data_IF_719794150932
#
_entry.id   IF_719794150932
#
_cell.length_a   1.000
_cell.length_b   1.000
_cell.length_c   1.000
_cell.angle_alpha   90.00
_cell.angle_beta   90.00
_cell.angle_gamma   90.00
#
_symmetry.space_group_name_H-M   'P 1'
#
loop_
_entity.id
_entity.type
_entity.pdbx_description
1 polymer ?
#
# COMPACT_ATOMS: atom_id res chain seq x y z
N UNK A 1 6.28 -8.11 -26.30
CA UNK A 1 5.16 -7.43 -25.80
C UNK A 1 4.16 -7.72 -24.81
N UNK A 2 3.71 -6.96 -24.15
CA UNK A 2 3.51 -5.57 -23.60
C UNK A 2 4.25 -5.20 -22.20
N UNK A 3 4.11 -4.38 -22.13
CA UNK A 3 3.93 -3.00 -21.04
C UNK A 3 4.86 -3.07 -19.88
N UNK A 4 6.07 -2.92 -19.50
CA UNK A 4 6.57 -1.96 -18.48
C UNK A 4 5.44 -1.37 -18.01
N UNK A 5 4.50 -2.06 -16.77
CA UNK A 5 4.09 -1.17 -15.43
C UNK A 5 5.23 -0.58 -14.77
N UNK A 6 5.82 0.16 -14.36
CA UNK A 6 6.77 0.94 -13.22
C UNK A 6 5.84 0.51 -11.86
N UNK A 7 6.26 -0.28 -11.65
CA UNK A 7 6.06 -0.69 -10.12
C UNK A 7 6.37 0.73 -9.37
N UNK A 8 5.28 2.16 -9.00
CA UNK A 8 6.00 3.45 -9.14
C UNK A 8 5.52 3.04 -7.46
N UNK A 9 5.99 2.79 -6.48
CA UNK A 9 6.22 2.90 -5.21
C UNK A 9 6.76 3.57 -4.41
N UNK A 10 6.19 4.69 -3.82
CA UNK A 10 6.81 5.53 -3.02
C UNK A 10 8.27 5.31 -2.78
N UNK A 11 9.37 6.14 -2.86
CA UNK A 11 10.68 5.61 -2.14
C UNK A 11 10.47 6.24 -1.17
N UNK A 12 11.40 5.85 -0.32
CA UNK A 12 11.33 6.16 1.48
C UNK A 12 11.73 7.62 1.41
N UNK A 13 12.36 8.08 0.50
CA UNK A 13 12.46 9.37 0.33
C UNK A 13 11.75 10.53 -0.10
N UNK A 14 10.51 9.74 -1.11
CA UNK A 14 9.67 10.60 -1.86
C UNK A 14 8.73 10.45 -0.85
N UNK A 15 8.45 9.76 0.17
CA UNK A 15 7.66 9.68 1.70
C UNK A 15 7.74 10.81 2.41
N UNK A 16 9.30 10.77 2.64
CA UNK A 16 9.45 11.97 3.46
C UNK A 16 9.56 13.06 3.12
N UNK A 17 10.20 13.92 1.57
CA UNK A 17 9.58 14.97 1.16
C UNK A 17 7.81 15.07 1.19
N UNK A 18 7.29 14.51 1.10
CA UNK A 18 5.64 14.65 0.99
C UNK A 18 5.40 14.94 2.18
N UNK A 19 6.05 14.13 3.27
CA UNK A 19 5.58 14.75 4.44
C UNK A 19 5.91 16.32 5.22
N UNK A 20 7.39 16.16 4.75
CA UNK A 20 7.82 17.89 4.77
C UNK A 20 7.06 18.82 4.55
N UNK A 21 6.71 19.04 2.83
CA UNK A 21 5.64 19.01 2.12
C UNK A 21 4.03 19.68 2.81
N UNK A 22 3.65 18.58 3.15
CA UNK A 22 2.57 18.78 4.19
C UNK A 22 2.73 19.66 5.11
N UNK A 23 3.96 19.57 6.07
CA UNK A 23 4.20 20.59 7.38
C UNK A 23 4.30 21.71 6.97
N UNK A 24 4.94 22.14 5.56
CA UNK A 24 5.39 23.58 4.75
C UNK A 24 4.14 24.01 4.55
N UNK A 25 2.62 23.73 4.30
CA UNK A 25 1.58 23.65 3.92
C UNK A 25 0.67 23.98 5.29
N UNK A 26 1.48 23.52 6.44
CA UNK A 26 0.96 24.09 7.62
C UNK A 26 1.16 25.20 8.06
N UNK A 27 2.72 25.16 8.44
CA UNK A 27 3.51 26.73 8.50
C UNK A 27 3.38 27.80 7.59
N UNK A 28 2.77 27.85 6.52
CA UNK A 28 2.15 28.76 5.20
C UNK A 28 0.51 29.61 5.65
N UNK A 29 -0.30 28.00 6.59
CA UNK A 29 -1.46 28.84 7.26
C UNK A 29 -1.53 30.16 7.66
N UNK A 30 -2.88 31.12 7.16
CA UNK A 30 -2.86 32.56 8.24
C UNK A 30 -3.38 31.96 9.35
N UNK A 31 -2.89 32.04 10.19
CA UNK A 31 -3.34 32.57 11.72
C UNK A 31 -4.30 33.01 11.95
N UNK A 32 -5.48 33.50 10.78
CA UNK A 32 -6.48 33.88 10.81
C UNK A 32 -7.56 32.94 10.54
N UNK A 33 -6.87 31.74 9.74
CA UNK A 33 -7.63 30.90 8.45
C UNK A 33 -9.00 30.11 9.33
N UNK A 34 -9.72 29.92 8.98
CA UNK A 34 -10.86 28.84 9.41
C UNK A 34 -10.30 27.16 10.08
N UNK A 35 -9.21 26.60 8.95
CA UNK A 35 -8.99 25.57 9.10
C UNK A 35 -7.69 25.43 9.92
N UNK A 36 -8.07 24.28 11.31
CA UNK A 36 -6.56 23.85 11.99
C UNK A 36 -6.59 22.36 11.88
N UNK A 37 -5.58 22.14 10.84
CA UNK A 37 -4.85 20.89 10.48
C UNK A 37 -4.73 19.73 12.04
N UNK A 38 -5.64 19.03 12.12
CA UNK A 38 -5.27 18.28 13.43
C UNK A 38 -5.38 16.74 12.94
N UNK A 39 -3.37 15.97 13.29
CA UNK A 39 -3.01 14.64 12.62
C UNK A 39 -2.85 14.18 13.95
N UNK A 40 -3.43 12.72 14.52
CA UNK A 40 -3.79 12.04 15.15
C UNK A 40 -2.03 11.31 15.62
N UNK A 41 -1.80 10.52 13.91
CA UNK A 41 -0.62 9.90 13.92
C UNK A 41 -0.36 10.26 12.23
N UNK A 42 0.82 9.46 12.10
CA UNK A 42 1.42 8.93 10.72
C UNK A 42 2.31 8.09 10.99
N UNK A 43 1.98 7.55 9.80
CA UNK A 43 2.84 5.81 10.00
C UNK A 43 3.38 5.58 8.39
N UNK A 44 4.65 5.84 7.84
CA UNK A 44 5.44 4.49 6.82
C UNK A 44 4.89 3.48 6.51
N UNK A 45 4.99 3.19 5.63
CA UNK A 45 5.12 1.42 5.03
C UNK A 45 5.92 2.03 3.71
N UNK A 46 6.32 0.84 3.13
CA UNK A 46 6.85 0.79 2.02
C UNK A 46 5.76 1.02 0.62
N UNK A 47 6.17 2.12 0.18
CA UNK A 47 5.64 2.86 -0.98
C UNK A 47 4.36 3.64 -0.32
N UNK A 48 4.06 4.07 0.86
CA UNK A 48 2.82 4.69 0.96
C UNK A 48 2.68 4.68 2.22
N UNK A 49 2.00 6.11 2.68
CA UNK A 49 1.76 6.42 4.35
C UNK A 49 0.58 6.78 4.24
N UNK A 50 -0.04 6.22 5.77
CA UNK A 50 -0.96 6.36 6.63
C UNK A 50 -1.46 7.72 7.56
N UNK A 51 -1.98 8.78 6.82
CA UNK A 51 -2.18 9.77 7.95
C UNK A 51 -3.56 9.43 8.43
N UNK A 52 -3.43 10.00 9.86
CA UNK A 52 -4.77 9.80 10.74
C UNK A 52 -5.12 11.14 11.09
N UNK A 53 -6.40 11.47 10.37
CA UNK A 53 -6.68 12.85 10.53
C UNK A 53 -7.98 12.72 11.71
N UNK A 54 -7.40 14.01 12.59
CA UNK A 54 -8.51 14.35 13.71
C UNK A 54 -10.15 14.55 13.85
N UNK A 55 -10.25 15.32 12.60
CA UNK A 55 -12.07 15.39 12.27
C UNK A 55 -12.05 15.48 10.56
N UNK A 56 -12.97 15.60 9.84
CA UNK A 56 -13.13 15.66 8.60
C UNK A 56 -12.65 16.48 7.70
N UNK A 57 -12.70 17.89 8.89
CA UNK A 57 -12.17 19.26 7.90
C UNK A 57 -11.06 19.04 8.00
N UNK A 58 -10.07 18.72 8.33
CA UNK A 58 -8.40 18.31 8.13
C UNK A 58 -8.44 17.06 7.34
N UNK A 59 -9.06 16.12 6.61
CA UNK A 59 -9.34 15.43 5.59
C UNK A 59 -9.80 16.20 3.96
N UNK A 60 -10.24 17.49 4.67
CA UNK A 60 -11.18 17.75 2.94
C UNK A 60 -9.74 18.94 2.68
N UNK A 61 -9.30 19.45 3.45
CA UNK A 61 -7.96 20.54 3.86
C UNK A 61 -6.62 19.29 3.27
N UNK A 62 -6.44 18.68 3.40
CA UNK A 62 -5.57 17.73 3.02
C UNK A 62 -5.70 17.19 1.91
N UNK A 63 -7.02 17.17 1.37
CA UNK A 63 -7.46 16.49 0.15
C UNK A 63 -7.07 17.46 -1.19
N UNK A 64 -7.02 18.90 -0.83
CA UNK A 64 -6.89 20.09 -1.22
C UNK A 64 -5.49 20.58 -1.31
N UNK A 65 -4.54 20.27 -0.28
CA UNK A 65 -3.42 20.60 -0.92
C UNK A 65 -2.38 19.41 -1.60
N UNK A 66 -3.12 18.13 -1.27
CA UNK A 66 -2.38 17.12 -1.84
C UNK A 66 -2.35 17.57 -3.87
N UNK A 67 -4.09 18.12 -4.25
CA UNK A 67 -3.92 18.43 -5.70
C UNK A 67 -2.90 19.66 -6.12
N UNK A 68 -2.81 20.35 -5.15
CA UNK A 68 -1.64 21.37 -5.41
C UNK A 68 -0.41 20.76 -5.01
N UNK A 69 -0.24 19.62 -4.86
CA UNK A 69 1.27 18.67 -4.85
C UNK A 69 1.76 18.54 -6.19
N UNK A 70 0.82 17.68 -6.80
CA UNK A 70 0.55 17.20 -8.16
C UNK A 70 1.10 18.07 -8.97
N UNK A 71 1.99 17.75 -10.25
CA UNK A 71 2.83 16.57 -10.06
C UNK A 71 4.70 18.05 -10.43
N UNK A 72 4.99 18.07 -9.11
CA UNK A 72 6.77 18.12 -9.35
C UNK A 72 7.38 16.56 -9.64
N UNK A 73 7.52 16.60 -10.74
CA UNK A 73 8.83 15.62 -11.41
C UNK A 73 8.25 14.03 -11.22
N UNK A 74 7.17 14.11 -12.40
CA UNK A 74 6.62 12.11 -12.52
C UNK A 74 5.81 11.53 -11.44
N UNK A 75 5.28 12.02 -10.32
CA UNK A 75 5.11 11.66 -9.22
C UNK A 75 3.36 12.01 -9.14
N UNK A 76 2.37 11.50 -8.83
CA UNK A 76 1.00 11.38 -8.80
C UNK A 76 0.98 10.71 -7.44
N UNK A 77 0.22 11.53 -6.36
CA UNK A 77 0.07 11.43 -5.61
C UNK A 77 -1.81 10.85 -5.16
N UNK A 78 -2.62 10.02 -4.76
CA UNK A 78 -3.21 9.53 -4.62
C UNK A 78 -3.79 9.72 -2.91
N UNK A 79 -4.69 10.05 -2.93
CA UNK A 79 -5.09 9.75 -1.11
C UNK A 79 -6.67 9.00 -1.36
N UNK A 80 -6.49 8.35 -0.45
CA UNK A 80 -7.91 7.44 -0.25
C UNK A 80 -8.33 7.26 1.14
N UNK A 81 -9.07 7.07 1.64
CA UNK A 81 -9.89 6.53 2.90
C UNK A 81 -9.24 5.08 3.01
N UNK A 82 -8.75 4.56 4.33
CA UNK A 82 -8.14 3.11 4.46
C UNK A 82 -9.80 2.34 4.17
N UNK A 83 -10.47 2.67 4.38
CA UNK A 83 -11.76 1.77 4.07
C UNK A 83 -11.83 1.22 2.92
N UNK A 84 -11.14 1.92 2.25
CA UNK A 84 -11.53 1.73 0.38
C UNK A 84 -10.11 1.26 -0.44
N UNK A 85 -9.18 0.78 0.84
CA UNK A 85 -8.47 0.04 0.57
C UNK A 85 -8.04 -1.45 1.12
N UNK A 86 -8.05 -2.03 -0.05
CA UNK A 86 -8.55 -3.45 -0.14
C UNK A 86 -7.47 -4.28 1.05
N UNK A 87 -7.63 -3.89 2.13
CA UNK A 87 -6.48 -5.04 3.46
C UNK A 87 -6.23 -6.36 2.67
N UNK A 88 -4.34 -6.28 3.06
CA UNK A 88 -3.87 -7.18 3.07
C UNK A 88 -4.25 -8.23 3.91
N UNK A 89 -4.30 -9.44 3.71
CA UNK A 89 -5.02 -10.79 4.33
C UNK A 89 -3.50 -11.60 4.87
N UNK A 90 -4.06 -11.87 6.02
CA UNK A 90 -3.08 -12.57 7.08
C UNK A 90 -3.23 -14.25 6.83
N UNK A 91 -2.07 -14.88 5.92
CA UNK A 91 -2.12 -16.27 5.76
C UNK A 91 -0.80 -16.70 6.97
N UNK A 92 -1.35 -18.03 6.73
CA UNK A 92 -0.34 -18.95 7.66
C UNK A 92 -0.20 -19.88 6.64
N UNK A 93 1.22 -20.52 6.16
CA UNK A 93 1.87 -21.97 5.64
C UNK A 93 2.97 -21.93 6.24
N UNK A 94 3.32 -23.79 5.84
CA UNK A 94 4.35 -24.36 6.98
C UNK A 94 4.79 -25.09 5.46
N UNK A 95 6.24 -24.86 5.03
CA UNK A 95 7.02 -25.14 4.10
C UNK A 95 8.36 -25.78 4.54
N UNK A 96 7.87 -27.35 4.20
CA UNK A 96 8.88 -28.13 4.26
C UNK A 96 10.63 -28.10 3.72
N UNK A 97 11.24 -28.51 4.18
CA UNK A 97 12.80 -28.68 3.71
C UNK A 97 13.27 -27.09 3.54
N UNK A 98 12.54 -26.06 4.57
CA UNK A 98 13.02 -24.51 4.03
C UNK A 98 13.62 -24.04 5.15
N UNK A 99 14.32 -25.07 6.17
CA UNK A 99 15.42 -24.27 7.41
C UNK A 99 16.35 -23.34 6.50
N UNK A 100 16.66 -23.35 5.58
CA UNK A 100 17.84 -22.52 5.19
C UNK A 100 17.76 -21.85 4.08
N UNK A 101 15.96 -21.96 3.74
CA UNK A 101 16.21 -21.39 2.55
C UNK A 101 15.64 -19.72 2.85
N UNK A 102 15.91 -19.09 1.88
CA UNK A 102 15.86 -17.41 2.52
C UNK A 102 14.14 -16.86 2.11
N UNK A 103 13.76 -16.21 2.96
CA UNK A 103 12.25 -15.50 2.31
C UNK A 103 12.62 -15.27 1.13
N UNK A 104 13.30 -14.71 0.28
CA UNK A 104 12.99 -14.09 -1.13
C UNK A 104 12.66 -15.53 -1.93
N UNK A 105 13.93 -16.63 -1.76
CA UNK A 105 13.55 -18.04 -2.26
C UNK A 105 12.49 -18.32 -2.40
N UNK A 106 12.09 -18.60 -1.06
CA UNK A 106 10.31 -19.25 -0.85
C UNK A 106 9.96 -18.52 -1.35
N UNK A 107 9.29 -17.17 -1.43
CA UNK A 107 8.36 -16.05 -2.16
C UNK A 107 8.32 -16.68 -3.36
N UNK A 108 9.81 -17.14 -4.19
CA UNK A 108 9.91 -16.45 -5.56
C UNK A 108 9.40 -18.28 -5.78
N UNK A 109 9.12 -19.62 -5.01
CA UNK A 109 9.08 -20.91 -5.68
C UNK A 109 7.73 -20.81 -5.90
N UNK A 110 7.06 -20.08 -4.83
CA UNK A 110 5.22 -19.74 -4.39
C UNK A 110 4.77 -19.00 -5.75
N UNK A 111 5.56 -18.14 -6.23
CA UNK A 111 5.06 -17.43 -7.50
C UNK A 111 5.64 -18.08 -8.48
N UNK A 112 6.46 -18.92 -9.34
CA UNK A 112 6.73 -19.64 -10.32
C UNK A 112 6.01 -20.87 -10.56
N UNK A 113 5.96 -21.35 -9.68
CA UNK A 113 5.21 -22.99 -9.21
C UNK A 113 3.74 -22.75 -9.69
N UNK A 114 3.08 -21.37 -9.29
CA UNK A 114 1.56 -21.03 -9.18
C UNK A 114 1.22 -19.75 -9.98
N UNK A 115 1.09 -20.38 -11.41
CA UNK A 115 0.49 -18.93 -12.40
C UNK A 115 -0.58 -18.09 -11.95
N UNK A 116 -1.18 -18.10 -10.97
CA UNK A 116 -1.92 -17.17 -10.76
C UNK A 116 -1.52 -16.18 -9.61
N UNK A 117 -0.16 -16.82 -9.07
CA UNK A 117 0.52 -15.80 -7.85
C UNK A 117 1.20 -15.10 -8.15
N UNK A 118 1.26 -13.41 -7.70
CA UNK A 118 2.61 -12.67 -7.83
C UNK A 118 2.62 -12.19 -6.41
N UNK A 119 3.84 -12.63 -5.88
CA UNK A 119 4.46 -12.38 -4.64
C UNK A 119 4.99 -10.93 -4.08
N UNK A 120 5.46 -10.25 -5.62
CA UNK A 120 5.68 -9.02 -5.13
C UNK A 120 4.98 -8.25 -4.52
N UNK A 121 4.04 -8.03 -3.89
CA UNK A 121 3.29 -7.01 -2.72
C UNK A 121 2.66 -7.98 -1.80
N UNK A 122 3.81 -9.40 -1.50
CA UNK A 122 3.67 -10.14 -0.26
C UNK A 122 4.61 -9.40 0.88
N UNK A 123 4.28 -9.95 1.93
CA UNK A 123 5.25 -9.09 3.38
C UNK A 123 5.12 -10.37 3.94
N UNK A 124 6.63 -10.96 4.52
CA UNK A 124 6.91 -12.35 5.66
C UNK A 124 6.15 -11.26 6.51
N UNK A 125 5.61 -11.48 7.52
CA UNK A 125 5.13 -10.72 8.74
C UNK A 125 5.89 -11.24 9.83
N UNK A 126 5.88 -12.95 9.52
CA UNK A 126 6.48 -13.90 10.62
C UNK A 126 7.25 -14.93 10.24
N UNK A 127 8.21 -15.12 10.35
CA UNK A 127 9.16 -16.67 10.07
C UNK A 127 9.60 -17.40 11.65
N UNK A 128 9.29 -18.45 11.89
CA UNK A 128 9.34 -19.61 12.45
C UNK A 128 10.05 -20.87 12.41
N UNK A 129 10.97 -21.51 13.06
CA UNK A 129 11.78 -22.65 11.95
C UNK A 129 11.41 -23.46 12.71
N UNK A 130 11.26 -24.57 12.59
CA UNK A 130 10.17 -25.46 13.17
C UNK A 130 11.02 -26.89 12.42
N UNK A 131 12.06 -27.45 12.98
CA UNK A 131 13.30 -28.42 12.41
C UNK A 131 13.50 -28.14 10.62
N UNK A 132 13.01 -29.11 10.39
CA UNK A 132 13.25 -28.85 8.49
C UNK A 132 12.05 -28.21 7.50
N UNK A 133 11.09 -28.14 8.41
CA UNK A 133 10.02 -27.05 8.18
C UNK A 133 9.69 -25.47 8.86
N UNK A 134 9.63 -24.56 7.69
CA UNK A 134 9.23 -23.06 8.34
C UNK A 134 8.01 -22.73 8.18
N UNK A 135 7.17 -22.32 9.32
CA UNK A 135 5.91 -21.36 9.31
C UNK A 135 6.40 -20.30 8.82
N UNK A 136 5.72 -19.64 7.70
CA UNK A 136 5.74 -18.16 8.22
C UNK A 136 4.38 -17.82 7.76
N UNK A 137 4.46 -16.41 8.35
CA UNK A 137 2.99 -15.34 8.79
C UNK A 137 3.11 -14.46 7.31
N UNK A 138 2.15 -14.83 6.28
CA UNK A 138 2.46 -13.64 4.95
C UNK A 138 1.33 -13.03 5.23
N UNK A 139 1.53 -11.98 4.63
CA UNK A 139 0.45 -10.42 4.03
C UNK A 139 0.53 -10.50 2.57
N UNK A 140 -0.87 -10.78 2.08
CA UNK A 140 -0.25 -10.60 0.67
C UNK A 140 -1.91 -9.82 -0.17
N UNK A 141 -1.16 -9.67 -0.73
CA UNK A 141 -2.03 -8.87 -1.56
C UNK A 141 -3.26 -9.28 -2.24
N UNK A 142 -4.61 -8.44 -1.71
CA UNK A 142 -6.37 -8.88 -2.66
C UNK A 142 -6.12 -9.78 -3.91
N UNK A 143 -5.45 -9.78 -4.74
CA UNK A 143 -5.56 -10.59 -5.81
C UNK A 143 -5.04 -12.06 -5.52
N UNK A 144 -4.10 -11.96 -5.26
CA UNK A 144 -3.28 -13.28 -4.03
C UNK A 144 -3.99 -14.01 -3.35
N UNK A 145 -4.97 -13.41 -2.60
CA UNK A 145 -5.33 -13.90 -1.60
C UNK A 145 -6.35 -14.62 -1.75
N UNK A 146 -7.13 -13.98 -2.98
CA UNK A 146 -8.58 -14.38 -3.95
C UNK A 146 -8.13 -15.85 -4.85
N UNK A 147 -7.26 -15.50 -5.15
CA UNK A 147 -6.72 -17.16 -5.83
C UNK A 147 -6.17 -18.16 -4.84
N UNK A 148 -5.57 -17.73 -4.13
CA UNK A 148 -5.51 -19.03 -2.90
C UNK A 148 -6.44 -19.21 -2.33
N UNK A 149 -7.64 -18.53 -2.14
CA UNK A 149 -9.06 -18.71 -1.88
C UNK A 149 -9.63 -20.14 -3.25
N UNK A 150 -9.52 -19.37 -4.24
CA UNK A 150 -10.88 -20.43 -5.31
C UNK A 150 -9.40 -21.72 -5.70
N UNK A 151 -8.32 -21.61 -5.47
CA UNK A 151 -7.31 -22.63 -5.90
C UNK A 151 -7.49 -23.86 -4.47
N UNK A 152 -8.65 -23.62 -3.17
CA UNK A 152 -8.72 -24.18 -2.72
C UNK A 152 -7.82 -24.30 -1.03
N UNK A 153 -7.42 -23.41 -0.67
CA UNK A 153 -5.51 -23.03 -0.36
C UNK A 153 -4.42 -24.00 -0.73
N UNK A 154 -4.71 -24.27 -1.54
CA UNK A 154 -3.54 -24.82 -2.21
C UNK A 154 -2.42 -24.26 -2.76
N UNK A 155 -1.18 -24.79 -2.52
CA UNK A 155 0.21 -23.75 -3.47
C UNK A 155 0.94 -25.08 -4.00
N UNK A 156 1.32 -25.45 -5.06
CA UNK A 156 2.72 -25.98 -5.31
C UNK A 156 3.96 -25.50 -4.73
N UNK A 157 5.16 -26.11 -3.96
CA UNK A 157 6.22 -25.48 -3.26
C UNK A 157 6.97 -26.57 -3.44
N UNK A 158 8.47 -26.69 -4.03
CA UNK A 158 9.55 -27.05 -4.27
C UNK A 158 9.04 -28.36 -5.33
N UNK A 159 8.97 -29.54 -4.21
CA UNK A 159 8.51 -30.92 -5.48
C UNK A 159 7.17 -31.66 -4.81
N UNK A 160 6.39 -30.41 -3.87
CA UNK A 160 4.96 -30.56 -3.22
C UNK A 160 3.89 -29.78 -3.15
N UNK A 161 3.16 -29.84 -2.67
CA UNK A 161 1.99 -29.22 -2.35
C UNK A 161 2.22 -28.74 -1.19
N UNK A 162 1.95 -27.58 -0.72
CA UNK A 162 1.48 -26.89 1.01
C UNK A 162 0.02 -26.24 0.75
N UNK A 163 -0.38 -25.95 2.07
CA UNK A 163 -1.56 -25.04 2.29
C UNK A 163 -1.23 -23.22 2.93
N UNK A 164 -1.72 -22.62 2.34
CA UNK A 164 -1.72 -21.65 2.35
C UNK A 164 -3.05 -21.10 3.05
N UNK A 165 -3.19 -21.08 4.67
CA UNK A 165 -4.54 -20.56 5.42
C UNK A 165 -5.02 -19.27 6.08
N UNK A 166 -6.16 -18.65 5.56
CA UNK A 166 -5.81 -17.52 6.67
C UNK A 166 -6.00 -17.43 7.97
N UNK A 167 -5.00 -16.42 8.73
CA UNK A 167 -5.13 -16.66 9.71
C UNK A 167 -6.10 -15.53 10.69
N UNK A 168 -6.90 -16.22 11.61
CA UNK A 168 -7.81 -16.00 12.61
C UNK A 168 -7.12 -14.79 13.20
N UNK A 169 -7.99 -13.26 12.94
CA UNK A 169 -7.16 -12.21 13.02
C UNK A 169 -7.54 -12.49 14.83
N UNK A 170 -6.98 -12.18 16.47
CA UNK A 170 -7.87 -12.06 17.43
C UNK A 170 -8.18 -10.66 17.23
N UNK A 171 -9.42 -10.90 17.12
CA UNK A 171 -10.67 -9.61 16.79
C UNK A 171 -9.97 -8.65 17.65
N UNK A 172 -9.67 -7.45 16.72
CA UNK A 172 -8.73 -5.93 17.41
C UNK A 172 -9.71 -5.56 18.57
N UNK A 173 -9.73 -5.75 19.65
CA UNK A 173 -10.58 -4.84 20.71
C UNK A 173 -9.95 -3.27 20.17
N UNK A 174 -11.50 -3.20 19.46
CA UNK A 174 -11.13 -1.22 19.13
C UNK A 174 -11.08 -0.95 20.32
N UNK A 175 -9.79 -0.03 20.60
CA UNK A 175 -10.43 0.84 21.66
C UNK A 175 -10.64 1.73 21.15
N UNK A 176 -11.72 2.36 21.45
CA UNK A 176 -12.20 3.65 21.07
C UNK A 176 -11.61 4.53 20.60
N UNK A 177 -10.48 5.13 19.70
CA UNK A 177 -10.38 6.50 19.43
C UNK A 177 -11.44 7.16 19.00
N UNK A 178 -11.69 8.13 19.27
CA UNK A 178 -12.62 9.26 18.92
C UNK A 178 -12.24 9.78 17.17
N UNK A 179 -13.52 10.29 16.65
CA UNK A 179 -13.78 9.86 15.42
C UNK A 179 -12.44 10.26 14.00
N UNK A 180 -12.35 9.53 14.13
CA UNK A 180 -10.66 9.41 13.63
C UNK A 180 -10.64 8.72 11.76
N UNK A 181 -10.14 9.61 11.03
CA UNK A 181 -10.43 9.27 9.43
C UNK A 181 -8.93 8.90 9.19
N UNK A 182 -8.86 7.93 8.74
CA UNK A 182 -7.63 7.20 8.42
C UNK A 182 -7.26 7.40 6.68
N UNK A 183 -6.51 7.84 6.46
CA UNK A 183 -6.21 8.44 4.66
C UNK A 183 -4.93 7.61 4.50
N UNK A 184 -5.01 6.78 3.20
CA UNK A 184 -3.89 6.58 2.53
C UNK A 184 -3.03 7.08 1.69
N UNK A 185 -1.92 7.62 1.33
CA UNK A 185 -1.09 8.50 0.35
C UNK A 185 -0.05 7.59 -0.01
N UNK A 186 -0.53 7.25 -1.56
CA UNK A 186 0.15 6.33 -2.16
C UNK A 186 0.48 6.89 -3.64
N UNK A 187 1.50 6.42 -4.86
CA UNK A 187 1.49 7.10 -6.34
C UNK A 187 0.00 6.53 -6.41
N UNK A 188 -0.10 7.02 -7.63
CA UNK A 188 -1.56 6.94 -8.27
C UNK A 188 -0.91 5.93 -9.65
N UNK A 189 -1.55 4.78 -9.96
CA UNK A 189 -1.20 3.90 -10.60
C UNK A 189 -2.10 3.54 -12.10
N UNK A 190 -2.69 4.76 -12.42
CA UNK A 190 -2.92 5.51 -13.40
C UNK A 190 -3.03 6.57 -13.59
N UNK A 191 -2.15 7.11 -13.36
CA UNK A 191 -1.96 8.37 -13.78
C UNK A 191 -1.29 8.83 -15.57
N UNK A 192 -0.55 7.69 -15.76
CA UNK A 192 -0.48 7.28 -16.99
C UNK A 192 -1.25 7.60 -18.12
N UNK A 193 -2.48 6.41 -17.61
CA UNK A 193 -3.91 6.43 -18.65
C UNK A 193 -4.64 7.72 -18.45
N UNK A 194 -5.05 8.25 -17.16
CA UNK A 194 -5.65 9.79 -16.95
C UNK A 194 -4.68 10.77 -17.55
N UNK A 195 -3.58 11.08 -17.27
CA UNK A 195 -2.81 11.78 -18.54
C UNK A 195 -3.28 11.52 -20.09
N UNK A 196 -3.47 10.23 -20.67
CA UNK A 196 -4.15 9.96 -22.10
C UNK A 196 -5.65 10.10 -22.33
N UNK A 197 -6.23 10.09 -21.28
CA UNK A 197 -7.82 10.15 -21.49
C UNK A 197 -7.76 12.16 -21.45
N UNK A 198 -7.14 12.72 -20.37
CA UNK A 198 -7.56 14.10 -20.40
C UNK A 198 -6.96 14.92 -21.24
N UNK A 199 -6.65 14.66 -22.51
CA UNK A 199 -5.69 15.03 -23.40
C UNK A 199 -5.26 16.30 -23.10
N UNK A 200 -4.13 16.87 -23.07
CA UNK A 200 -3.57 18.64 -23.16
C UNK A 200 -4.80 19.49 -23.73
N UNK A 201 -5.26 19.80 -23.28
CA UNK A 201 -6.70 21.44 -22.83
C UNK A 201 -4.99 22.54 -21.96
N UNK A 202 -3.81 22.46 -22.40
CA UNK A 202 -3.26 23.87 -22.19
C UNK A 202 -3.54 24.52 -23.56
N UNK A 203 -4.32 25.56 -23.02
CA UNK A 203 -5.09 27.00 -23.91
C UNK A 203 -4.36 27.84 -23.27
N UNK A 204 -2.69 28.31 -23.69
CA UNK A 204 -2.29 29.02 -23.62
C UNK A 204 -2.83 30.36 -24.56
N UNK A 205 -3.78 31.05 -23.93
CA UNK A 205 -3.97 32.52 -24.93
C UNK A 205 -2.49 33.37 -24.35
N UNK A 206 -1.21 33.56 -25.61
CA UNK A 206 -0.75 34.72 -25.74
C UNK A 206 -2.03 35.71 -25.97
N UNK A 207 -1.72 36.50 -25.12
CA UNK A 207 -2.12 37.93 -25.07
C UNK A 207 -1.25 38.89 -25.91
N UNK A 208 -1.76 39.36 -26.66
CA UNK A 208 -1.05 40.64 -27.91
C UNK A 208 -0.59 41.80 -27.02
#
# INVERSE_FOLDING_TARGET
MSKNHPESSLTVEQLAATKEKILEKIVELDPKATIRPKFSNLQFRPGWMLLSCADKATVEWLKGIIQELQPQEGISLRLEEESNIPHSEIFVTYLPDSLNTANAKILRFLEVQNEDLNSQNWRVVRRVDKGPTVELTLSMDPNSAERVKQNGYKANYKFGQVRILPKKRPSKIRVDKGPTVELTLSMDPNFAERVKQNGYKANYKFGQ
#
